data_IF_310757253721
#
_entry.id   IF_310757253721
#
_cell.length_a   1.000
_cell.length_b   1.000
_cell.length_c   1.000
_cell.angle_alpha   90.00
_cell.angle_beta   90.00
_cell.angle_gamma   90.00
#
_symmetry.space_group_name_H-M   'P 1'
#
loop_
_entity.id
_entity.type
_entity.pdbx_description
1 polymer ?
#
# COMPACT_ATOMS: atom_id res chain seq x y z
N UNK A 1 38.16 12.34 5.88
CA UNK A 1 36.70 13.06 6.89
C UNK A 1 36.69 12.30 7.96
N UNK A 2 36.86 13.08 9.13
CA UNK A 2 36.40 12.41 10.33
C UNK A 2 35.35 11.46 10.71
N UNK A 3 34.88 10.43 11.44
CA UNK A 3 34.10 9.50 12.05
C UNK A 3 32.77 10.43 12.52
N UNK A 4 32.92 11.23 13.27
CA UNK A 4 31.90 12.01 13.61
C UNK A 4 31.43 12.77 12.33
N UNK A 5 31.91 13.67 11.17
CA UNK A 5 31.24 14.52 10.68
C UNK A 5 30.60 13.41 9.13
N UNK A 6 31.24 12.08 9.25
CA UNK A 6 30.58 11.21 8.11
C UNK A 6 29.15 10.93 8.83
N UNK A 7 29.10 10.68 10.23
CA UNK A 7 27.53 10.65 11.15
C UNK A 7 27.03 11.64 10.92
N UNK A 8 27.55 12.77 11.30
CA UNK A 8 26.47 14.15 11.20
C UNK A 8 26.14 14.00 9.45
N UNK A 9 26.50 13.86 8.55
CA UNK A 9 26.29 13.84 7.30
C UNK A 9 25.37 13.18 6.84
N UNK A 10 25.14 11.64 7.31
CA UNK A 10 24.04 10.63 7.23
C UNK A 10 22.73 10.99 8.13
N UNK A 11 23.00 11.90 9.24
CA UNK A 11 21.48 11.79 9.91
C UNK A 11 21.26 12.95 9.32
N UNK A 12 21.95 14.44 8.73
CA UNK A 12 21.37 15.36 8.30
C UNK A 12 20.63 14.96 6.68
N UNK A 13 20.97 13.74 5.86
CA UNK A 13 21.07 12.83 5.01
C UNK A 13 19.11 12.28 5.24
N UNK A 14 19.22 11.83 6.73
CA UNK A 14 18.04 10.70 6.76
C UNK A 14 16.85 11.81 7.46
N UNK A 15 17.83 12.75 7.62
CA UNK A 15 16.66 13.72 8.08
C UNK A 15 15.65 14.59 7.02
N UNK A 16 16.39 14.92 6.01
CA UNK A 16 16.20 15.21 4.48
C UNK A 16 15.14 14.50 4.22
N UNK A 17 15.61 13.20 3.83
CA UNK A 17 14.71 12.07 3.61
C UNK A 17 13.27 11.72 3.84
N UNK A 18 13.41 11.90 5.88
CA UNK A 18 12.13 12.04 6.13
C UNK A 18 11.57 12.60 5.93
N UNK A 19 11.70 14.46 5.94
CA UNK A 19 10.80 15.17 5.67
C UNK A 19 10.75 15.53 3.89
N UNK A 20 11.23 14.68 3.06
CA UNK A 20 11.00 14.51 1.53
C UNK A 20 9.39 13.27 1.14
N UNK A 21 9.69 12.39 2.71
CA UNK A 21 8.57 11.28 2.82
C UNK A 21 7.37 12.50 3.33
N UNK A 22 7.70 12.98 4.25
CA UNK A 22 6.43 13.41 4.97
C UNK A 22 5.47 14.65 4.14
N UNK A 23 6.48 15.08 3.30
CA UNK A 23 6.27 16.13 2.41
C UNK A 23 5.34 15.26 1.29
N UNK A 24 6.14 14.06 0.36
CA UNK A 24 5.33 13.36 -0.22
C UNK A 24 3.68 12.82 -0.07
N UNK A 25 4.18 12.10 0.83
CA UNK A 25 2.85 11.57 1.48
C UNK A 25 1.65 12.63 2.01
N UNK A 26 2.32 13.74 2.62
CA UNK A 26 1.36 15.16 2.81
C UNK A 26 0.46 15.60 1.55
N UNK A 27 1.44 15.43 0.70
CA UNK A 27 0.94 15.62 -1.47
C UNK A 27 0.07 14.52 -1.71
N UNK A 28 0.16 13.81 -1.05
CA UNK A 28 -0.91 12.59 -2.73
C UNK A 28 -1.49 11.95 -1.44
N UNK A 29 -1.82 11.77 0.20
CA UNK A 29 -2.25 10.82 0.94
C UNK A 29 -3.44 11.88 1.49
N UNK A 30 -3.06 13.52 1.35
CA UNK A 30 -3.91 14.22 2.41
C UNK A 30 -4.62 14.77 1.48
N UNK A 31 -3.89 15.96 0.06
CA UNK A 31 -4.71 16.62 -0.79
C UNK A 31 -5.65 15.94 -1.56
N UNK A 32 -6.63 16.13 -2.33
CA UNK A 32 -7.44 15.49 -3.11
C UNK A 32 -6.80 15.58 -4.50
N UNK A 33 -7.04 14.09 -4.72
CA UNK A 33 -6.11 13.84 -6.28
C UNK A 33 -7.14 14.17 -7.11
N UNK A 34 -7.78 14.48 -7.29
CA UNK A 34 -8.80 14.80 -8.38
C UNK A 34 -10.09 16.07 -8.47
N UNK A 35 -10.09 16.52 -9.23
CA UNK A 35 -11.19 18.06 -9.30
C UNK A 35 -12.31 17.62 -10.19
N UNK A 36 -13.23 18.09 -9.84
CA UNK A 36 -14.52 18.17 -10.75
C UNK A 36 -14.10 18.69 -12.28
N UNK A 37 -15.04 17.72 -12.79
CA UNK A 37 -14.67 18.17 -14.44
C UNK A 37 -15.93 19.39 -14.80
N UNK A 38 -17.19 18.49 -14.00
CA UNK A 38 -18.69 19.31 -14.57
C UNK A 38 -19.77 18.92 -13.04
N UNK A 39 -20.85 19.55 -13.57
CA UNK A 39 -22.02 18.80 -12.77
C UNK A 39 -22.25 17.37 -12.33
N UNK A 40 -22.46 17.00 -11.23
CA UNK A 40 -22.96 15.59 -10.86
C UNK A 40 -23.88 15.35 -11.73
N UNK A 41 -24.07 14.32 -12.28
CA UNK A 41 -25.01 12.75 -12.90
C UNK A 41 -26.05 12.54 -12.18
N UNK A 42 -27.20 12.53 -11.69
CA UNK A 42 -27.89 12.25 -10.86
C UNK A 42 -28.35 11.27 -11.62
N UNK A 43 -28.07 9.69 -11.25
CA UNK A 43 -28.47 8.27 -11.97
C UNK A 43 -29.63 7.82 -11.37
N UNK A 44 -30.06 8.36 -10.01
CA UNK A 44 -31.08 7.57 -8.98
C UNK A 44 -31.30 8.76 -8.37
N UNK A 45 -32.74 8.88 -8.32
CA UNK A 45 -33.82 9.29 -8.77
C UNK A 45 -33.66 9.67 -10.27
N UNK A 46 -34.08 9.49 -11.46
CA UNK A 46 -34.05 10.01 -12.23
C UNK A 46 -34.46 11.93 -12.41
N UNK A 47 -33.69 12.89 -12.67
CA UNK A 47 -34.69 14.20 -12.71
C UNK A 47 -36.01 13.86 -13.44
N UNK A 48 -37.18 14.81 -12.86
CA UNK A 48 -38.51 15.13 -13.39
C UNK A 48 -39.13 13.91 -13.08
N UNK A 49 -38.94 12.94 -12.97
CA UNK A 49 -40.11 11.56 -12.73
C UNK A 49 -40.23 11.23 -11.10
N UNK A 50 -41.93 11.07 -11.15
CA UNK A 50 -42.28 10.51 -10.06
C UNK A 50 -42.13 9.01 -9.09
N UNK A 51 -42.77 9.15 -8.81
CA UNK A 51 -42.50 7.38 -7.86
C UNK A 51 -42.24 6.32 -8.17
N UNK A 52 -42.71 6.35 -9.81
CA UNK A 52 -41.92 5.15 -10.61
C UNK A 52 -41.17 6.03 -11.48
N UNK A 53 -39.81 5.72 -11.72
CA UNK A 53 -38.82 6.21 -12.15
C UNK A 53 -38.50 4.60 -13.32
N UNK A 54 -38.43 4.82 -14.85
CA UNK A 54 -37.96 3.63 -15.66
C UNK A 54 -36.23 3.59 -15.00
N UNK A 55 -36.09 2.52 -15.79
CA UNK A 55 -34.44 1.93 -15.64
C UNK A 55 -34.11 2.69 -16.82
N UNK A 56 -34.46 3.75 -17.32
CA UNK A 56 -33.63 3.66 -18.74
C UNK A 56 -32.34 4.12 -18.39
N UNK A 57 -31.40 4.25 -19.58
CA UNK A 57 -30.16 3.90 -19.61
C UNK A 57 -29.52 3.08 -18.69
N UNK A 58 -30.27 2.00 -17.97
CA UNK A 58 -29.72 1.01 -17.09
C UNK A 58 -29.94 -0.49 -17.98
N UNK A 59 -28.77 -1.23 -17.93
CA UNK A 59 -29.41 -2.42 -18.31
C UNK A 59 -29.03 -3.43 -17.20
N UNK A 60 -30.18 -4.40 -16.84
CA UNK A 60 -30.67 -5.25 -16.01
C UNK A 60 -30.20 -6.54 -16.15
N UNK A 61 -29.39 -7.63 -15.49
CA UNK A 61 -28.94 -8.95 -15.51
C UNK A 61 -29.71 -9.37 -14.16
N UNK A 62 -30.78 -10.12 -14.09
CA UNK A 62 -31.89 -10.27 -12.81
C UNK A 62 -31.08 -11.95 -11.94
N UNK A 63 -30.40 -12.82 -13.25
CA UNK A 63 -30.65 -13.80 -12.77
C UNK A 63 -32.17 -14.44 -12.51
N UNK A 64 -32.42 -14.94 -10.57
CA UNK A 64 -33.42 -15.30 -10.54
C UNK A 64 -33.43 -14.26 -9.52
N UNK A 65 -33.24 -13.16 -9.30
CA UNK A 65 -33.39 -11.70 -8.55
C UNK A 65 -33.64 -11.08 -8.92
N UNK A 66 -34.24 -9.65 -8.04
CA UNK A 66 -35.56 -8.70 -8.54
C UNK A 66 -34.98 -7.37 -8.58
N UNK A 67 -35.50 -6.41 -9.59
CA UNK A 67 -35.05 -5.42 -9.49
C UNK A 67 -36.09 -4.24 -9.42
N UNK A 68 -36.31 -3.52 -9.08
CA UNK A 68 -38.36 -2.65 -8.94
C UNK A 68 -37.53 -0.97 -8.45
N UNK A 69 -38.63 -0.93 -8.09
CA UNK A 69 -38.79 0.74 -8.06
C UNK A 69 -39.98 0.66 -7.29
N UNK A 70 -39.51 1.14 -5.50
CA UNK A 70 -40.57 1.18 -4.77
C UNK A 70 -40.55 2.61 -4.24
N UNK A 71 -41.39 3.92 -4.29
CA UNK A 71 -41.32 4.86 -3.77
C UNK A 71 -40.04 6.02 -3.65
N UNK A 72 -39.68 5.58 -5.22
CA UNK A 72 -38.78 6.42 -5.54
C UNK A 72 -37.26 5.58 -5.05
N UNK A 73 -37.80 4.42 -4.54
CA UNK A 73 -36.15 3.51 -3.89
C UNK A 73 -36.12 2.58 -5.11
N UNK A 74 -34.73 2.50 -5.45
CA UNK A 74 -34.43 1.41 -6.40
C UNK A 74 -34.02 0.51 -5.26
N UNK A 75 -34.79 -0.93 -6.10
CA UNK A 75 -34.48 -2.11 -4.58
C UNK A 75 -33.91 -3.35 -5.92
N UNK A 76 -33.08 -3.95 -5.13
CA UNK A 76 -32.07 -5.11 -5.46
C UNK A 76 -32.13 -5.81 -4.69
N UNK A 77 -33.12 -7.51 -4.77
CA UNK A 77 -33.40 -8.35 -3.99
C UNK A 77 -32.44 -9.80 -4.70
N UNK A 78 -31.98 -10.44 -3.71
CA UNK A 78 -31.69 -11.55 -4.23
C UNK A 78 -31.95 -12.46 -3.27
N UNK A 79 -33.08 -13.52 -3.44
CA UNK A 79 -33.63 -14.29 -2.28
C UNK A 79 -32.38 -15.24 -1.94
N UNK A 80 -31.80 -15.87 -2.37
CA UNK A 80 -31.18 -16.59 -2.87
C UNK A 80 -29.93 -16.38 -3.30
N UNK A 81 -28.39 -16.63 -2.79
CA UNK A 81 -27.11 -16.88 -2.84
C UNK A 81 -26.79 -17.07 -4.63
N UNK A 82 -27.42 -16.27 -5.67
CA UNK A 82 -26.94 -16.04 -6.64
C UNK A 82 -25.90 -15.91 -7.26
N UNK A 83 -24.95 -15.59 -8.65
CA UNK A 83 -23.88 -15.26 -9.07
C UNK A 83 -24.19 -13.65 -9.04
N UNK A 84 -25.00 -13.38 -9.54
CA UNK A 84 -25.46 -11.91 -9.05
C UNK A 84 -26.73 -10.85 -9.45
N UNK A 85 -27.03 -10.58 -8.79
CA UNK A 85 -28.18 -9.69 -9.47
C UNK A 85 -27.55 -7.83 -9.80
N UNK A 86 -27.45 -7.52 -10.96
CA UNK A 86 -26.36 -6.53 -11.68
C UNK A 86 -27.34 -5.70 -11.95
N UNK A 87 -26.95 -4.27 -12.20
CA UNK A 87 -27.55 -2.97 -12.68
C UNK A 87 -26.07 -2.35 -13.03
N UNK A 88 -25.89 -1.89 -14.79
CA UNK A 88 -24.45 -1.47 -15.51
C UNK A 88 -25.56 -0.31 -16.38
N UNK A 89 -24.73 0.85 -15.98
CA UNK A 89 -25.34 2.11 -16.42
C UNK A 89 -23.73 2.73 -17.06
N UNK A 90 -23.72 2.97 -18.40
CA UNK A 90 -22.73 3.43 -19.16
C UNK A 90 -22.59 4.69 -18.51
N UNK A 91 -21.09 5.08 -18.34
CA UNK A 91 -20.70 6.63 -18.30
C UNK A 91 -19.78 7.45 -19.16
N UNK A 92 -19.93 8.19 -19.77
CA UNK A 92 -19.45 9.54 -20.70
C UNK A 92 -17.87 9.41 -20.49
N UNK A 93 -17.49 8.51 -21.17
CA UNK A 93 -16.08 8.76 -21.00
C UNK A 93 -15.15 9.54 -21.81
N UNK A 94 -15.38 10.70 -21.21
CA UNK A 94 -14.35 11.76 -21.97
C UNK A 94 -13.08 11.52 -21.59
N UNK A 95 -11.98 11.79 -22.77
CA UNK A 95 -10.42 11.75 -22.76
C UNK A 95 -9.63 12.35 -21.61
N UNK A 96 -10.34 13.43 -20.68
CA UNK A 96 -9.84 14.24 -20.39
C UNK A 96 -10.49 13.27 -18.46
N UNK A 97 -11.32 12.66 -18.36
CA UNK A 97 -11.85 12.11 -17.15
C UNK A 97 -10.73 11.01 -16.46
N UNK A 98 -10.60 11.04 -15.29
CA UNK A 98 -9.68 10.30 -14.61
C UNK A 98 -10.11 9.33 -13.90
N UNK A 99 -11.10 10.19 -12.88
CA UNK A 99 -12.18 9.09 -11.72
C UNK A 99 -13.52 9.67 -11.83
N UNK A 100 -14.53 8.68 -11.35
CA UNK A 100 -15.64 9.33 -10.88
C UNK A 100 -15.53 9.53 -9.27
N UNK A 101 -16.45 10.63 -8.81
CA UNK A 101 -17.27 10.45 -7.52
C UNK A 101 -18.33 9.59 -7.90
N UNK A 102 -18.46 8.97 -6.84
CA UNK A 102 -19.85 8.26 -7.05
C UNK A 102 -20.11 8.82 -5.24
N UNK A 103 -21.34 9.21 -5.15
CA UNK A 103 -22.23 9.60 -3.90
C UNK A 103 -23.38 8.33 -4.24
N UNK A 104 -23.77 7.71 -3.04
CA UNK A 104 -25.09 7.21 -3.25
C UNK A 104 -25.62 7.29 -1.59
N UNK A 105 -26.61 6.56 -1.50
CA UNK A 105 -27.33 6.32 -0.26
C UNK A 105 -28.45 5.54 -0.03
N UNK A 106 -27.46 4.72 0.79
CA UNK A 106 -27.69 3.19 0.69
C UNK A 106 -27.79 2.12 1.61
N UNK A 107 -28.88 1.15 1.62
CA UNK A 107 -29.39 0.86 3.16
C UNK A 107 -28.90 -0.88 2.35
N UNK A 108 -28.83 -2.01 3.27
CA UNK A 108 -28.43 -3.27 3.09
C UNK A 108 -29.00 -4.23 3.52
N UNK A 109 -30.16 -4.81 3.67
CA UNK A 109 -30.58 -5.74 4.96
C UNK A 109 -30.66 -7.15 4.26
N UNK A 110 -31.16 -8.08 5.21
CA UNK A 110 -31.16 -9.73 5.09
C UNK A 110 -30.09 -10.47 4.88
N UNK A 111 -28.85 -9.62 4.71
CA UNK A 111 -27.37 -10.14 4.55
C UNK A 111 -27.46 -11.62 5.17
N UNK A 112 -26.88 -12.53 4.00
CA UNK A 112 -26.79 -14.12 4.06
C UNK A 112 -25.71 -14.05 2.90
N UNK A 113 -24.20 -13.91 3.44
CA UNK A 113 -22.99 -14.41 2.97
C UNK A 113 -21.66 -15.02 3.89
N UNK A 114 -20.79 -15.89 3.23
CA UNK A 114 -20.11 -16.36 4.31
C UNK A 114 -18.75 -16.03 3.45
N UNK A 115 -18.55 -15.70 2.43
CA UNK A 115 -16.90 -15.43 1.97
C UNK A 115 -16.73 -13.96 1.54
N UNK A 116 -15.44 -13.52 1.38
CA UNK A 116 -14.89 -12.13 1.73
C UNK A 116 -15.74 -11.96 0.01
N UNK A 117 -16.06 -12.30 -1.10
CA UNK A 117 -16.34 -11.97 -2.56
C UNK A 117 -17.77 -11.47 -2.54
N UNK A 118 -18.43 -12.15 -1.40
CA UNK A 118 -20.28 -12.16 -1.28
C UNK A 118 -20.23 -10.53 -0.57
N UNK A 119 -20.97 -9.61 -1.18
CA UNK A 119 -21.57 -8.74 -1.19
C UNK A 119 -22.04 -7.89 -1.84
N UNK A 120 -22.44 -6.88 -1.25
CA UNK A 120 -23.51 -5.52 -1.84
C UNK A 120 -22.38 -4.91 -2.83
N UNK A 121 -22.43 -4.57 -4.31
CA UNK A 121 -21.27 -4.07 -4.48
C UNK A 121 -21.58 -2.22 -5.42
N UNK A 122 -21.12 -1.03 -4.96
CA UNK A 122 -20.97 0.00 -6.10
C UNK A 122 -19.62 -0.04 -6.45
N UNK A 123 -19.31 -0.08 -8.00
CA UNK A 123 -18.03 -0.23 -8.60
C UNK A 123 -18.05 0.62 -9.63
N UNK A 124 -17.07 1.16 -10.38
CA UNK A 124 -16.90 1.08 -11.57
C UNK A 124 -15.93 -0.48 -12.55
N UNK A 125 -16.44 -0.41 -13.81
CA UNK A 125 -15.59 -1.43 -14.90
C UNK A 125 -15.37 -0.81 -15.87
N UNK A 126 -13.90 -0.77 -16.33
CA UNK A 126 -13.41 -0.55 -17.82
C UNK A 126 -13.56 -1.50 -18.64
N UNK A 127 -13.22 -0.88 -19.85
CA UNK A 127 -13.16 -2.02 -21.13
C UNK A 127 -12.24 -1.47 -21.86
N UNK A 128 -11.26 -1.99 -22.71
CA UNK A 128 -9.96 -1.10 -23.28
C UNK A 128 -10.64 -1.20 -25.00
N UNK A 129 -10.14 -0.34 -25.65
CA UNK A 129 -10.60 -0.46 -27.00
C UNK A 129 -11.43 -1.63 -27.68
N UNK A 130 -10.84 -3.09 -27.61
CA UNK A 130 -11.24 -3.68 -28.14
C UNK A 130 -12.31 -4.64 -26.94
N UNK A 131 -12.84 -3.49 -26.36
CA UNK A 131 -14.29 -3.94 -25.67
C UNK A 131 -14.02 -5.01 -24.43
N UNK A 132 -12.45 -5.63 -24.21
CA UNK A 132 -12.50 -6.71 -23.08
C UNK A 132 -12.19 -5.78 -21.73
N UNK A 133 -12.48 -6.89 -20.79
CA UNK A 133 -12.70 -6.11 -19.54
C UNK A 133 -11.05 -6.04 -18.72
N UNK A 134 -11.44 -4.64 -18.37
CA UNK A 134 -10.01 -4.36 -17.63
C UNK A 134 -9.83 -4.88 -16.57
N UNK A 135 -8.69 -5.08 -15.97
CA UNK A 135 -8.20 -5.38 -14.14
C UNK A 135 -9.53 -4.93 -13.55
N UNK A 136 -10.41 -5.18 -12.53
CA UNK A 136 -10.88 -4.74 -11.75
C UNK A 136 -9.98 -4.19 -10.50
N UNK A 137 -9.67 -2.68 -10.22
CA UNK A 137 -8.97 -1.80 -9.39
C UNK A 137 -9.42 -2.49 -7.54
N UNK A 138 -10.49 -3.12 -7.57
CA UNK A 138 -11.26 -3.28 -6.06
C UNK A 138 -11.26 -2.35 -5.79
N UNK A 139 -11.56 -1.07 -6.10
CA UNK A 139 -12.01 0.12 -5.54
C UNK A 139 -13.66 0.35 -5.82
N UNK A 140 -14.20 0.20 -4.36
CA UNK A 140 -15.93 -0.04 -4.51
C UNK A 140 -16.15 1.57 -3.58
N UNK A 141 -17.16 2.45 -4.20
CA UNK A 141 -17.95 2.80 -3.55
C UNK A 141 -18.18 2.24 -2.07
N UNK A 142 -19.40 1.38 -2.59
CA UNK A 142 -19.92 0.40 -1.43
C UNK A 142 -19.51 -0.80 -1.70
N UNK A 143 -18.90 -1.55 -0.53
CA UNK A 143 -18.88 -2.76 -0.35
C UNK A 143 -19.62 -3.23 1.32
N UNK A 144 -20.55 -3.78 1.00
CA UNK A 144 -21.49 -3.76 2.55
C UNK A 144 -21.64 -4.94 2.47
N UNK A 145 -20.98 -6.58 3.36
CA UNK A 145 -20.52 -7.62 4.12
C UNK A 145 -21.66 -7.89 5.36
N UNK A 146 -22.27 -7.16 5.40
CA UNK A 146 -23.32 -7.12 6.43
C UNK A 146 -24.85 -6.60 6.65
N UNK A 147 -25.69 -6.44 7.54
CA UNK A 147 -27.01 -5.83 6.91
C UNK A 147 -26.44 -4.25 7.80
N UNK A 148 -26.30 -3.36 6.96
CA UNK A 148 -26.66 -1.83 7.10
C UNK A 148 -27.62 -1.43 6.94
N UNK A 149 -28.08 -0.54 8.07
CA UNK A 149 -28.83 1.02 7.93
C UNK A 149 -28.51 2.05 6.54
N UNK A 150 -29.33 3.00 6.47
CA UNK A 150 -29.57 3.76 4.93
C UNK A 150 -27.79 4.62 5.97
N UNK A 151 -27.18 4.53 4.58
CA UNK A 151 -25.98 5.53 5.07
C UNK A 151 -25.36 6.07 4.10
N UNK A 152 -25.07 7.20 3.84
CA UNK A 152 -24.12 8.25 3.03
C UNK A 152 -23.10 7.30 2.62
N UNK A 153 -22.93 7.20 1.55
CA UNK A 153 -21.38 6.51 0.44
C UNK A 153 -21.04 7.80 0.09
N UNK A 154 -19.62 8.20 -0.20
CA UNK A 154 -18.98 8.85 -0.79
C UNK A 154 -17.47 8.54 -1.32
N UNK A 155 -17.13 8.31 -2.61
CA UNK A 155 -15.64 7.75 -2.57
C UNK A 155 -15.91 7.90 -4.24
N UNK A 156 -14.53 8.62 -4.37
CA UNK A 156 -13.79 8.61 -5.58
C UNK A 156 -12.95 7.93 -6.18
N UNK A 157 -13.39 7.11 -7.46
CA UNK A 157 -13.04 5.69 -8.40
C UNK A 157 -12.01 6.29 -9.12
N UNK A 158 -10.84 5.72 -9.49
CA UNK A 158 -9.93 5.76 -10.42
C UNK A 158 -10.55 4.99 -11.75
N UNK A 159 -9.70 5.46 -12.87
CA UNK A 159 -10.55 4.59 -14.25
C UNK A 159 -9.19 4.19 -14.44
N UNK A 160 -9.61 2.90 -14.40
CA UNK A 160 -8.21 1.47 -15.05
C UNK A 160 -7.49 2.29 -16.14
N UNK A 161 -6.26 2.20 -16.12
CA UNK A 161 -5.53 2.70 -17.13
C UNK A 161 -5.77 1.62 -18.64
N UNK A 162 -6.07 2.81 -19.69
CA UNK A 162 -6.43 2.03 -20.24
C UNK A 162 -7.84 1.82 -21.09
N UNK A 163 -8.95 2.51 -20.34
CA UNK A 163 -9.95 2.07 -20.13
C UNK A 163 -10.72 3.40 -21.63
N UNK A 164 -11.30 2.31 -22.47
CA UNK A 164 -11.88 3.60 -23.78
C UNK A 164 -13.48 3.55 -23.28
N UNK A 165 -14.11 2.77 -22.16
CA UNK A 165 -15.27 2.90 -22.03
C UNK A 165 -15.44 2.52 -20.44
N UNK A 166 -16.42 2.89 -19.69
CA UNK A 166 -16.37 2.80 -18.59
C UNK A 166 -18.57 2.58 -18.28
N UNK A 167 -18.32 1.70 -16.76
CA UNK A 167 -19.38 1.24 -16.74
C UNK A 167 -19.72 1.55 -14.87
N UNK A 168 -21.02 1.97 -14.73
CA UNK A 168 -21.16 1.89 -13.16
C UNK A 168 -21.74 0.34 -13.18
N UNK A 169 -21.50 -0.10 -12.10
CA UNK A 169 -21.84 -1.52 -11.76
C UNK A 169 -22.62 -1.25 -10.24
N UNK A 170 -23.42 -1.94 -10.13
CA UNK A 170 -24.77 -1.96 -8.79
C UNK A 170 -25.13 -3.22 -8.59
N UNK A 171 -24.56 -3.80 -7.78
CA UNK A 171 -24.61 -5.76 -7.86
C UNK A 171 -24.77 -6.26 -6.25
N UNK A 172 -25.58 -7.13 -6.50
CA UNK A 172 -25.51 -8.20 -5.51
C UNK A 172 -24.90 -9.30 -5.63
N UNK A 173 -23.71 -9.51 -5.47
CA UNK A 173 -22.62 -11.11 -5.71
C UNK A 173 -22.79 -11.93 -5.23
N UNK A 174 -22.99 -12.81 -4.78
CA UNK A 174 -22.80 -14.34 -4.37
C UNK A 174 -23.65 -14.05 -3.12
N UNK A 175 -24.63 -13.18 -2.85
CA UNK A 175 -25.36 -12.51 -1.20
C UNK A 175 -27.05 -12.79 -1.27
N UNK A 176 -26.57 -12.98 -0.14
CA UNK A 176 -28.67 -12.95 -0.14
C UNK A 176 -28.72 -11.58 0.22
N UNK A 177 -30.18 -11.15 0.12
CA UNK A 177 -30.73 -9.57 0.73
C UNK A 177 -31.56 -8.76 -0.08
N UNK A 178 -31.60 -7.32 0.29
CA UNK A 178 -31.86 -6.80 -0.22
C UNK A 178 -31.07 -5.12 -0.04
N UNK A 179 -30.35 -4.41 -1.28
CA UNK A 179 -29.75 -3.73 -1.81
C UNK A 179 -30.62 -2.54 -2.20
N UNK A 180 -31.11 -1.49 -1.16
CA UNK A 180 -32.44 -0.14 -1.34
C UNK A 180 -30.98 1.04 -1.80
N UNK A 181 -31.37 1.76 -3.02
CA UNK A 181 -30.54 3.18 -3.52
C UNK A 181 -31.51 4.25 -3.10
N UNK A 182 -31.82 5.03 -2.66
CA UNK A 182 -32.46 6.39 -2.19
C UNK A 182 -31.71 7.37 -3.38
N UNK A 183 -30.44 7.48 -3.81
CA UNK A 183 -29.70 8.78 -4.04
C UNK A 183 -28.87 7.82 -5.03
N UNK A 184 -28.40 8.40 -6.01
CA UNK A 184 -26.79 7.65 -6.92
C UNK A 184 -26.77 8.63 -7.53
N UNK A 185 -25.47 9.60 -7.20
CA UNK A 185 -25.00 10.40 -8.51
C UNK A 185 -23.49 10.60 -8.66
N UNK A 186 -23.52 10.30 -9.61
CA UNK A 186 -21.93 10.49 -10.23
C UNK A 186 -21.51 11.65 -11.10
N UNK A 187 -19.92 12.27 -10.69
CA UNK A 187 -19.70 13.26 -11.05
C UNK A 187 -18.48 13.12 -11.86
N UNK A 188 -17.93 13.43 -12.70
CA UNK A 188 -17.29 13.15 -13.19
C UNK A 188 -15.47 13.72 -13.06
N UNK A 189 -14.12 13.45 -12.80
CA UNK A 189 -13.46 14.08 -12.35
C UNK A 189 -12.04 14.13 -13.06
N UNK A 190 -11.38 14.90 -12.99
CA UNK A 190 -9.84 15.43 -13.76
C UNK A 190 -8.79 15.24 -12.64
N UNK A 191 -7.51 15.01 -13.15
CA UNK A 191 -6.58 15.12 -11.96
C UNK A 191 -6.63 16.40 -12.01
N UNK A 192 -6.26 16.58 -10.05
CA UNK A 192 -6.26 17.90 -9.61
C UNK A 192 -4.66 18.72 -10.63
N UNK A 193 -4.91 20.15 -10.95
CA UNK A 193 -4.35 20.71 -11.75
C UNK A 193 -2.86 20.61 -11.32
N UNK A 194 -2.90 20.86 -10.11
CA UNK A 194 -1.42 20.99 -9.16
C UNK A 194 -0.92 20.00 -8.95
N UNK A 195 -1.30 18.34 -9.52
CA UNK A 195 -0.69 17.21 -9.14
C UNK A 195 0.10 17.31 -9.85
N UNK A 196 -0.09 17.36 -11.44
CA UNK A 196 1.12 16.72 -12.39
C UNK A 196 2.45 17.70 -11.80
N UNK A 197 2.28 19.02 -11.78
CA UNK A 197 3.70 20.22 -11.36
C UNK A 197 4.49 19.28 -10.24
N UNK A 198 3.93 19.09 -9.59
CA UNK A 198 4.42 18.88 -8.28
C UNK A 198 5.20 17.33 -7.96
N UNK A 199 4.28 16.74 -8.61
CA UNK A 199 4.51 15.34 -8.74
C UNK A 199 6.55 15.32 -9.74
N UNK A 200 6.29 16.44 -10.66
CA UNK A 200 7.68 16.77 -11.21
C UNK A 200 8.45 16.95 -10.21
N UNK A 201 8.36 18.39 -9.19
CA UNK A 201 9.03 18.92 -8.42
C UNK A 201 9.47 17.57 -7.18
N UNK A 202 8.56 17.28 -7.02
CA UNK A 202 9.40 16.16 -6.23
C UNK A 202 10.22 14.83 -6.69
N UNK A 203 9.36 14.51 -7.64
CA UNK A 203 10.66 13.51 -8.68
C UNK A 203 11.89 13.66 -8.25
N UNK A 204 12.31 15.38 -9.03
CA UNK A 204 13.50 16.06 -9.16
C UNK A 204 14.51 16.32 -7.77
N UNK A 205 13.47 16.03 -6.46
CA UNK A 205 13.69 16.50 -5.30
C UNK A 205 13.92 15.19 -4.52
N UNK A 206 13.54 13.88 -5.16
CA UNK A 206 13.86 12.81 -4.83
C UNK A 206 15.19 12.52 -5.46
N UNK A 207 15.50 12.45 -6.94
CA UNK A 207 16.39 12.21 -7.54
C UNK A 207 17.86 12.95 -7.26
N UNK A 208 17.96 14.24 -6.47
CA UNK A 208 18.51 15.06 -6.15
C UNK A 208 18.91 14.23 -4.31
N UNK A 209 18.15 13.78 -3.87
CA UNK A 209 18.51 12.98 -2.53
C UNK A 209 19.06 11.39 -2.55
N UNK A 210 18.95 10.99 -3.48
CA UNK A 210 19.20 9.62 -4.18
C UNK A 210 20.96 9.83 -4.53
N UNK A 211 20.82 11.07 -5.92
CA UNK A 211 22.35 11.34 -5.73
C UNK A 211 23.34 11.84 -5.11
N UNK A 212 22.80 12.59 -3.81
CA UNK A 212 23.37 13.21 -2.58
C UNK A 212 23.97 11.70 -1.77
N UNK A 213 23.03 10.95 -1.64
CA UNK A 213 23.69 9.70 -1.09
C UNK A 213 24.04 8.95 -1.53
N UNK A 214 24.05 8.29 -2.94
CA UNK A 214 25.51 7.70 -3.70
C UNK A 214 26.78 8.36 -3.30
N UNK A 215 26.51 9.64 -3.73
CA UNK A 215 27.85 10.78 -3.21
C UNK A 215 28.51 10.06 -1.73
N UNK A 216 27.71 10.41 -0.78
CA UNK A 216 27.97 10.03 0.88
C UNK A 216 28.15 8.56 0.51
N UNK A 217 27.89 8.09 0.23
CA UNK A 217 28.27 6.65 0.20
C UNK A 217 29.58 6.17 -0.41
N UNK A 218 30.16 6.77 -1.71
CA UNK A 218 31.17 6.57 -2.34
C UNK A 218 32.03 7.05 -2.14
N UNK A 219 31.82 8.76 -1.42
CA UNK A 219 32.87 9.26 -0.29
C UNK A 219 33.26 8.77 0.92
N UNK A 220 32.63 8.25 1.77
CA UNK A 220 32.71 7.75 2.55
C UNK A 220 33.21 5.68 2.63
N UNK A 221 32.88 5.36 1.59
CA UNK A 221 32.74 3.82 1.73
C UNK A 221 34.41 3.45 1.90
N UNK A 222 34.67 2.42 3.16
CA UNK A 222 35.59 1.32 3.07
C UNK A 222 35.63 0.75 2.34
N UNK A 223 35.16 -0.02 1.25
CA UNK A 223 35.03 -0.95 0.43
C UNK A 223 34.06 -0.59 -1.14
N UNK A 224 35.21 -0.28 -1.79
CA UNK A 224 34.30 0.35 -3.01
C UNK A 224 33.55 -0.63 -3.63
N UNK A 225 34.25 -2.12 -3.80
CA UNK A 225 33.64 -3.05 -4.35
C UNK A 225 31.63 -3.16 -3.61
N UNK A 226 31.47 -3.16 -2.01
CA UNK A 226 30.49 -3.27 -1.45
C UNK A 226 29.81 -2.07 -1.95
N UNK A 227 30.72 -0.66 -2.08
CA UNK A 227 29.74 0.68 -2.45
C UNK A 227 28.60 0.42 -4.16
N UNK A 228 29.80 -0.31 -4.83
CA UNK A 228 29.48 -0.49 -6.39
C UNK A 228 27.74 -1.26 -6.38
N UNK A 229 27.97 -2.34 -5.74
CA UNK A 229 26.89 -3.28 -5.43
C UNK A 229 25.61 -2.93 -4.69
N UNK A 230 25.82 -2.26 -4.00
CA UNK A 230 24.90 -1.35 -2.84
C UNK A 230 23.71 0.16 -4.48
N UNK A 231 24.82 0.26 -4.70
CA UNK A 231 24.31 1.35 -6.05
C UNK A 231 23.50 0.41 -7.19
N UNK A 232 24.15 -0.19 -7.49
CA UNK A 232 23.70 -1.28 -9.00
C UNK A 232 22.20 -2.00 -8.02
N UNK A 233 22.25 -2.27 -6.80
CA UNK A 233 20.97 -3.17 -6.26
C UNK A 233 20.18 -1.91 -5.91
N UNK A 234 20.71 -0.11 -5.90
CA UNK A 234 19.65 0.47 -5.43
C UNK A 234 19.07 1.28 -6.71
N UNK A 235 19.93 0.96 -7.88
CA UNK A 235 19.56 1.59 -9.05
C UNK A 235 18.35 0.27 -9.69
N UNK A 236 18.58 -0.69 -9.65
CA UNK A 236 17.72 -2.05 -9.67
C UNK A 236 16.49 -2.04 -9.43
N UNK A 237 16.65 -1.55 -7.68
CA UNK A 237 15.44 -1.07 -7.09
C UNK A 237 14.40 0.04 -7.41
N UNK A 238 14.77 0.97 -7.64
CA UNK A 238 14.10 2.56 -8.54
C UNK A 238 13.79 1.88 -9.66
N UNK A 239 14.29 0.97 -10.30
CA UNK A 239 13.52 0.71 -11.66
C UNK A 239 12.15 0.21 -11.64
N UNK A 240 12.65 -1.21 -10.46
CA UNK A 240 11.17 -2.33 -10.31
C UNK A 240 10.27 -1.23 -9.53
N UNK A 241 10.62 -0.22 -8.75
CA UNK A 241 9.84 0.54 -7.96
C UNK A 241 9.25 1.22 -8.51
N UNK A 242 9.65 2.44 -9.96
CA UNK A 242 9.09 3.00 -10.89
C UNK A 242 8.24 2.39 -12.02
N UNK A 243 8.59 1.26 -12.25
CA UNK A 243 8.01 0.94 -13.34
C UNK A 243 6.81 0.65 -13.29
N UNK A 244 6.19 1.24 -14.43
CA UNK A 244 4.64 0.65 -14.33
C UNK A 244 4.53 -0.73 -14.12
N UNK A 245 3.29 -1.18 -13.74
CA UNK A 245 3.24 -2.90 -13.84
C UNK A 245 2.88 -4.00 -15.14
N UNK A 246 2.80 -3.16 -16.05
CA UNK A 246 2.95 -3.55 -17.47
C UNK A 246 4.26 -3.94 -17.94
N UNK A 247 5.07 -2.54 -17.73
CA UNK A 247 6.71 -2.85 -18.02
C UNK A 247 7.39 -4.43 -17.22
N UNK A 248 6.91 -4.61 -15.99
CA UNK A 248 7.57 -5.45 -15.73
C UNK A 248 6.87 -6.85 -16.10
N UNK A 249 5.62 -7.11 -16.44
CA UNK A 249 5.01 -7.89 -17.16
C UNK A 249 5.68 -8.42 -18.78
N UNK A 250 6.40 -7.57 -19.42
CA UNK A 250 7.29 -7.05 -20.28
C UNK A 250 8.67 -7.96 -20.21
N UNK A 251 8.79 -7.38 -19.11
CA UNK A 251 10.97 -7.66 -18.86
C UNK A 251 11.13 -8.87 -18.10
N UNK A 252 9.83 -9.57 -17.42
CA UNK A 252 9.75 -10.45 -16.62
C UNK A 252 9.66 -12.14 -17.64
N UNK A 253 10.05 -13.22 -17.91
CA UNK A 253 9.54 -14.35 -18.09
C UNK A 253 8.18 -14.87 -17.60
N UNK A 254 6.90 -14.88 -18.54
CA UNK A 254 5.57 -15.60 -18.36
C UNK A 254 5.59 -16.07 -17.22
N UNK A 255 5.97 -17.17 -17.29
CA UNK A 255 6.07 -18.31 -15.89
C UNK A 255 6.07 -17.82 -14.43
N UNK A 256 7.21 -16.79 -14.69
CA UNK A 256 7.63 -16.67 -13.30
C UNK A 256 6.65 -14.98 -13.27
N UNK A 257 5.83 -14.02 -14.40
CA UNK A 257 4.58 -13.48 -14.05
C UNK A 257 3.69 -14.13 -13.51
N UNK A 258 3.14 -15.08 -13.99
CA UNK A 258 2.46 -16.02 -13.69
C UNK A 258 2.51 -16.50 -12.23
N UNK A 259 3.75 -17.18 -11.57
CA UNK A 259 3.99 -17.47 -10.41
C UNK A 259 3.89 -16.18 -9.51
N UNK A 260 3.83 -15.13 -9.50
CA UNK A 260 3.87 -13.75 -8.98
C UNK A 260 2.58 -12.85 -8.98
N UNK A 261 2.02 -13.41 -9.60
CA UNK A 261 0.23 -12.98 -9.81
C UNK A 261 -0.10 -14.14 -9.09
N UNK A 262 0.07 -15.14 -8.45
CA UNK A 262 -0.63 -16.62 -8.21
C UNK A 262 -0.77 -16.51 -6.62
N UNK A 263 0.30 -15.59 -6.03
CA UNK A 263 0.37 -15.54 -4.46
C UNK A 263 0.56 -14.39 -3.81
N UNK A 264 -0.42 -13.77 -3.37
CA UNK A 264 -0.83 -12.39 -2.81
C UNK A 264 0.67 -12.20 -1.69
N UNK A 265 1.76 -13.23 -1.12
CA UNK A 265 2.50 -13.02 -0.14
C UNK A 265 3.85 -12.71 -1.24
N UNK A 266 3.81 -12.95 -2.79
CA UNK A 266 5.21 -12.44 -3.20
C UNK A 266 5.60 -11.79 -3.30
N UNK A 267 4.67 -10.52 -4.10
CA UNK A 267 5.31 -8.79 -3.56
C UNK A 267 5.97 -8.58 -2.15
N UNK A 268 5.61 -9.24 -1.18
CA UNK A 268 6.38 -9.11 -0.02
C UNK A 268 7.52 -9.82 0.29
N UNK A 269 7.85 -10.83 -0.21
CA UNK A 269 9.27 -11.58 -0.51
C UNK A 269 9.99 -10.60 -1.33
N UNK A 270 10.05 -10.20 -2.70
CA UNK A 270 10.66 -9.13 -3.55
C UNK A 270 10.81 -7.77 -2.60
N UNK A 271 10.15 -7.17 -1.70
CA UNK A 271 10.17 -6.03 -0.99
C UNK A 271 11.05 -6.25 0.32
N UNK A 272 11.43 -7.71 0.78
CA UNK A 272 11.82 -7.99 1.95
C UNK A 272 13.69 -8.47 1.30
N UNK A 273 13.34 -8.80 -0.16
CA UNK A 273 14.89 -9.73 -0.42
C UNK A 273 15.46 -8.47 -0.92
N UNK A 274 14.53 -7.34 -1.91
CA UNK A 274 15.85 -6.05 -2.20
C UNK A 274 15.95 -5.75 -1.09
N UNK A 275 15.75 -5.38 -0.11
CA UNK A 275 15.72 -4.23 0.94
C UNK A 275 16.75 -4.90 1.97
N UNK A 276 16.53 -6.31 1.73
CA UNK A 276 17.70 -6.92 2.67
C UNK A 276 18.99 -7.16 2.20
N UNK A 277 19.23 -7.28 0.56
CA UNK A 277 20.14 -7.05 0.04
C UNK A 277 21.24 -5.45 -0.17
N UNK A 278 20.57 -4.31 -0.09
CA UNK A 278 20.72 -3.54 -0.38
C UNK A 278 21.31 -2.71 0.79
N UNK A 279 20.47 -2.79 2.01
CA UNK A 279 20.79 -2.83 3.43
C UNK A 279 22.36 -3.44 3.81
N UNK A 280 22.24 -4.62 3.52
CA UNK A 280 23.59 -5.82 3.32
C UNK A 280 24.82 -5.15 2.61
N UNK A 281 24.66 -4.86 1.42
CA UNK A 281 25.81 -3.86 0.75
C UNK A 281 26.13 -2.86 1.24
N UNK A 282 25.31 -1.88 1.77
CA UNK A 282 25.41 -0.48 2.01
C UNK A 282 26.12 -0.31 3.39
N UNK A 283 26.07 -1.86 4.21
CA UNK A 283 26.46 -1.47 5.39
C UNK A 283 28.10 -2.31 5.13
N UNK A 284 28.06 -2.94 4.76
CA UNK A 284 29.70 -3.64 4.54
C UNK A 284 30.45 -2.51 3.51
N UNK A 285 29.82 -1.64 2.91
CA UNK A 285 30.45 -0.66 1.77
C UNK A 285 30.96 0.22 2.88
N UNK A 286 30.23 0.77 3.97
CA UNK A 286 30.13 2.06 5.11
C UNK A 286 31.00 1.10 6.27
N UNK A 287 31.55 -0.08 6.28
CA UNK A 287 32.33 -0.55 7.14
C UNK A 287 31.62 -0.49 8.44
N UNK A 288 30.51 -0.70 8.63
CA UNK A 288 29.41 -0.72 9.72
C UNK A 288 30.14 -1.32 11.04
N UNK A 289 30.40 -1.07 12.14
CA UNK A 289 30.23 -1.50 13.14
C UNK A 289 29.45 -1.20 14.36
N UNK A 290 28.50 -0.44 14.11
CA UNK A 290 26.76 -0.30 15.16
C UNK A 290 25.88 -0.54 14.57
N UNK A 291 24.88 -0.55 15.11
CA UNK A 291 23.83 -1.35 14.64
C UNK A 291 23.05 0.23 14.36
N UNK A 292 22.72 1.10 15.33
CA UNK A 292 21.91 2.45 15.83
C UNK A 292 21.67 3.26 14.36
N UNK A 293 22.82 3.61 13.81
CA UNK A 293 22.92 4.83 12.66
C UNK A 293 22.45 4.25 11.15
N UNK A 294 23.01 3.23 10.42
CA UNK A 294 22.24 1.79 9.49
C UNK A 294 20.67 1.38 9.61
N UNK A 295 20.85 1.08 10.89
CA UNK A 295 18.86 1.00 11.16
C UNK A 295 18.29 1.96 10.51
N UNK A 296 18.50 3.17 11.63
CA UNK A 296 17.66 4.74 11.20
C UNK A 296 17.95 4.67 9.90
N UNK A 297 18.14 4.79 9.56
CA UNK A 297 18.80 4.79 7.66
C UNK A 297 18.28 3.64 6.63
N UNK A 298 17.49 2.38 7.19
CA UNK A 298 17.35 1.57 6.64
C UNK A 298 15.26 1.85 6.96
N UNK A 299 15.20 2.53 8.25
CA UNK A 299 13.45 2.81 8.10
C UNK A 299 13.05 3.64 7.46
N UNK A 300 14.27 4.75 7.45
CA UNK A 300 13.81 5.73 6.61
C UNK A 300 14.16 5.49 4.82
N UNK A 301 14.78 4.40 4.40
CA UNK A 301 14.72 4.16 3.28
C UNK A 301 13.89 3.04 2.72
N UNK A 302 12.83 2.21 3.46
CA UNK A 302 11.55 1.78 3.50
C UNK A 302 10.39 2.39 3.62
N UNK A 303 10.67 3.83 4.28
CA UNK A 303 9.30 4.39 3.92
C UNK A 303 9.83 5.59 2.94
N UNK A 304 10.79 5.66 2.31
CA UNK A 304 11.28 6.02 1.08
C UNK A 304 11.17 5.31 -0.23
N UNK A 305 10.97 4.20 0.06
CA UNK A 305 10.20 3.33 -0.82
C UNK A 305 8.88 3.75 -1.15
N UNK A 306 7.94 3.55 -0.65
CA UNK A 306 6.67 3.59 -0.64
C UNK A 306 6.16 4.93 -1.18
N UNK A 307 6.75 6.11 -0.49
CA UNK A 307 6.80 7.39 -0.62
C UNK A 307 6.79 7.63 -2.32
N UNK A 308 8.15 6.98 -2.87
CA UNK A 308 8.62 6.82 -3.97
C UNK A 308 7.15 6.28 -5.01
N UNK A 309 6.66 5.32 -4.72
CA UNK A 309 5.08 4.71 -5.14
C UNK A 309 3.98 5.75 -5.74
N UNK A 310 3.93 6.30 -4.42
CA UNK A 310 3.08 7.45 -4.61
C UNK A 310 3.26 8.11 -5.68
N UNK A 311 4.35 8.53 -6.64
CA UNK A 311 4.86 9.28 -7.32
C UNK A 311 4.38 8.62 -8.84
N UNK A 312 4.23 7.29 -9.09
CA UNK A 312 4.21 6.38 -10.11
C UNK A 312 2.38 6.38 -9.92
N UNK A 313 2.10 6.72 -11.35
CA UNK A 313 0.74 6.35 -11.60
C UNK A 313 0.50 4.69 -11.33
N UNK A 314 -0.79 4.58 -10.96
CA UNK A 314 -1.23 3.62 -11.38
C UNK A 314 -0.65 2.42 -10.14
N UNK A 315 0.49 2.70 -8.94
CA UNK A 315 0.65 1.77 -7.94
C UNK A 315 0.19 2.65 -6.52
N UNK A 316 -0.08 1.74 -5.37
CA UNK A 316 -0.80 2.61 -4.30
C UNK A 316 0.56 2.38 -3.49
N UNK A 317 0.78 3.31 -2.14
CA UNK A 317 1.40 2.59 -1.45
C UNK A 317 1.37 1.67 -0.36
N UNK A 318 1.77 1.03 0.05
CA UNK A 318 0.98 -0.21 1.26
C UNK A 318 2.10 0.03 2.45
N UNK A 319 0.84 -0.40 3.57
CA UNK A 319 1.91 -0.18 5.11
C UNK A 319 2.76 -1.67 5.08
N UNK A 320 2.18 -2.48 4.47
CA UNK A 320 2.63 -3.59 4.56
C UNK A 320 3.84 -4.16 3.96
N UNK A 321 4.12 -3.06 2.61
CA UNK A 321 5.12 -2.99 1.88
C UNK A 321 6.40 -2.34 2.82
N UNK A 322 6.15 -1.52 3.78
CA UNK A 322 6.97 -0.59 3.87
C UNK A 322 7.32 -1.44 5.29
N UNK A 323 6.44 -2.19 5.93
CA UNK A 323 6.74 -3.30 7.20
C UNK A 323 7.90 -4.25 6.24
N UNK A 324 7.38 -5.18 5.16
CA UNK A 324 8.74 -5.78 4.52
C UNK A 324 9.67 -5.46 4.46
N UNK A 325 9.91 -4.14 3.60
CA UNK A 325 11.12 -3.28 3.29
C UNK A 325 11.44 -2.95 4.67
N UNK A 326 11.39 -2.52 5.71
CA UNK A 326 11.84 -2.47 7.05
C UNK A 326 12.59 -4.03 7.72
N UNK A 327 11.73 -5.13 7.40
CA UNK A 327 12.15 -5.85 8.24
C UNK A 327 13.44 -6.54 7.05
N UNK A 328 13.15 -6.73 6.11
CA UNK A 328 14.01 -6.53 5.11
C UNK A 328 15.62 -6.87 5.56
N UNK A 329 15.55 -4.84 5.45
CA UNK A 329 16.58 -4.39 5.66
C UNK A 329 17.24 -4.36 6.89
N UNK A 330 16.31 -4.75 8.40
CA UNK A 330 16.70 -4.44 9.65
C UNK A 330 17.95 -6.24 9.36
N UNK A 331 16.70 -7.55 8.88
CA UNK A 331 18.18 -8.29 8.67
C UNK A 331 19.50 -8.54 7.35
N UNK A 332 18.99 -7.80 6.57
CA UNK A 332 20.16 -7.72 5.34
C UNK A 332 21.37 -6.79 6.59
N UNK A 333 20.93 -5.34 7.33
CA UNK A 333 22.29 -5.35 8.17
C UNK A 333 23.14 -6.18 9.48
N UNK A 334 21.81 -6.77 9.78
CA UNK A 334 22.93 -8.17 11.00
C UNK A 334 23.14 -9.37 10.10
N UNK A 335 22.96 -9.65 8.82
CA UNK A 335 23.89 -10.22 8.13
C UNK A 335 25.22 -9.72 7.82
N UNK A 336 24.85 -8.55 7.63
CA UNK A 336 26.40 -7.62 7.78
C UNK A 336 27.21 -7.16 8.85
N UNK A 337 26.67 -7.25 9.58
CA UNK A 337 27.43 -7.13 11.32
C UNK A 337 28.22 -8.52 11.07
N UNK A 338 27.42 -9.80 11.26
CA UNK A 338 27.73 -11.04 11.16
C UNK A 338 29.08 -11.27 10.28
N UNK A 339 28.67 -11.45 9.33
CA UNK A 339 29.61 -11.61 8.09
C UNK A 339 31.05 -10.51 8.29
N UNK A 340 31.21 -9.48 9.16
CA UNK A 340 32.16 -8.60 9.54
C UNK A 340 32.65 -9.39 10.72
N UNK A 341 32.02 -10.15 11.64
CA UNK A 341 32.73 -10.52 13.36
C UNK A 341 33.43 -11.64 12.66
N UNK A 342 33.16 -12.48 11.63
CA UNK A 342 33.57 -13.65 10.73
C UNK A 342 35.31 -13.40 10.23
N UNK A 343 34.64 -12.20 9.41
CA UNK A 343 36.05 -11.57 8.80
C UNK A 343 37.20 -11.29 9.20
N UNK A 344 36.49 -10.56 10.85
CA UNK A 344 37.83 -10.41 12.06
C UNK A 344 38.60 -11.40 12.68
N UNK A 345 37.82 -12.53 12.90
CA UNK A 345 38.14 -13.58 13.89
C UNK A 345 39.10 -14.54 12.29
N UNK A 346 39.41 -14.18 11.22
CA UNK A 346 39.93 -15.11 10.08
C UNK A 346 41.12 -14.13 9.66
N UNK A 347 41.23 -12.69 10.45
CA UNK A 347 42.49 -11.67 10.44
C UNK A 347 43.64 -11.99 11.49
N UNK A 348 43.29 -12.66 12.43
CA UNK A 348 44.48 -12.75 13.41
C UNK A 348 45.03 -14.04 13.49
N UNK A 349 45.80 -14.86 12.42
CA UNK A 349 46.52 -16.36 12.77
C UNK A 349 47.35 -16.16 13.32
N UNK A 350 47.91 -15.10 13.95
CA UNK A 350 49.30 -14.78 15.05
C UNK A 350 48.88 -14.72 16.34
N UNK A 351 47.77 -14.57 16.39
CA UNK A 351 47.99 -14.14 17.85
C UNK A 351 47.26 -14.78 19.04
N UNK A 352 46.84 -15.95 18.52
CA UNK A 352 46.57 -17.40 19.49
C UNK A 352 47.59 -18.25 20.29
N UNK A 353 48.57 -17.60 20.09
CA UNK A 353 49.32 -18.40 21.03
C UNK A 353 49.81 -17.65 22.36
N UNK A 354 49.95 -16.64 22.81
CA UNK A 354 50.15 -15.74 24.00
C UNK A 354 49.15 -15.45 24.51
N UNK A 355 48.65 -16.32 25.60
CA UNK A 355 47.91 -15.93 27.00
C UNK A 355 46.92 -16.37 27.03
N UNK A 356 46.29 -17.92 27.09
CA UNK A 356 45.45 -17.93 27.39
C UNK A 356 44.68 -18.20 29.12
N UNK A 357 45.89 -17.50 30.00
CA UNK A 357 44.99 -17.71 31.22
C UNK A 357 44.67 -15.69 31.96
N UNK A 358 45.28 -14.87 31.44
CA UNK A 358 44.66 -13.89 31.55
C UNK A 358 43.47 -12.90 31.15
N UNK A 359 42.87 -13.70 30.46
CA UNK A 359 41.69 -13.42 30.22
C UNK A 359 40.27 -13.88 30.62
N UNK A 360 40.44 -14.55 31.99
CA UNK A 360 39.02 -15.36 32.31
C UNK A 360 38.82 -14.36 33.41
N UNK A 361 39.86 -14.09 34.38
CA UNK A 361 39.61 -12.58 35.23
C UNK A 361 38.92 -12.07 35.22
N UNK A 362 38.83 -10.76 34.08
CA UNK A 362 37.83 -9.87 33.44
C UNK A 362 36.23 -9.46 33.34
N UNK A 363 35.85 -11.13 32.90
CA UNK A 363 34.99 -11.07 32.07
C UNK A 363 33.39 -11.15 33.21
N UNK A 364 33.09 -11.50 34.72
CA UNK A 364 31.73 -11.38 35.37
C UNK A 364 32.19 -10.26 37.02
N UNK A 365 31.58 -9.39 36.67
CA UNK A 365 30.99 -8.84 37.74
C UNK A 365 30.27 -9.27 37.96
N UNK A 366 30.24 -9.91 39.34
CA UNK A 366 28.90 -11.37 39.60
C UNK A 366 28.10 -9.71 40.40
N UNK A 367 27.03 -9.68 39.62
CA UNK A 367 25.62 -8.92 40.27
C UNK A 367 24.95 -10.26 41.47
N UNK A 368 25.19 -8.99 42.96
CA UNK A 368 24.29 -10.05 43.73
C UNK A 368 23.01 -10.06 43.44
N UNK A 369 22.44 -11.36 42.71
CA UNK A 369 20.88 -11.44 42.86
C UNK A 369 20.12 -11.22 44.50
N UNK A 370 19.77 -9.86 44.19
CA UNK A 370 18.74 -9.73 45.50
C UNK A 370 17.61 -10.02 45.50
N UNK A 371 17.34 -10.96 46.60
CA UNK A 371 16.32 -11.80 46.74
C UNK A 371 15.03 -10.89 47.05
N UNK A 372 14.12 -11.39 45.82
CA UNK A 372 12.56 -10.95 45.72
C UNK A 372 11.90 -11.20 46.92
N UNK A 373 11.22 -10.05 47.38
CA UNK A 373 10.68 -9.97 48.73
C UNK A 373 9.15 -10.60 47.56
N UNK A 374 8.06 -11.48 48.38
CA UNK A 374 7.41 -12.08 47.93
C UNK A 374 6.11 -10.97 48.44
N UNK A 375 5.33 -10.57 47.30
CA UNK A 375 4.20 -9.94 47.63
C UNK A 375 2.91 -10.53 48.31
N UNK A 376 2.93 -9.90 49.75
CA UNK A 376 1.53 -10.44 50.79
C UNK A 376 0.62 -10.45 49.62
N UNK A 377 -0.39 -11.76 49.84
CA UNK A 377 -1.35 -12.22 49.75
C UNK A 377 -2.72 -11.38 49.85
N UNK A 378 -3.69 -10.55 48.98
CA UNK A 378 -4.35 -9.61 48.97
C UNK A 378 -5.33 -10.75 47.70
N UNK A 379 -6.65 -11.51 48.44
CA UNK A 379 -7.41 -11.39 47.20
C UNK A 379 -8.33 -10.85 46.69
N UNK A 380 -8.48 -10.40 45.55
CA UNK A 380 -9.82 -9.78 45.09
C UNK A 380 -11.40 -10.13 45.46
N UNK A 381 -12.03 -9.35 46.22
CA UNK A 381 -13.26 -9.67 46.12
C UNK A 381 -14.10 -9.20 44.86
N UNK A 382 -15.51 -10.02 44.37
CA UNK A 382 -16.42 -10.75 43.84
C UNK A 382 -17.29 -9.56 43.64
N UNK A 383 -16.89 -8.88 42.43
CA UNK A 383 -17.98 -8.09 41.94
C UNK A 383 -19.02 -8.93 41.35
N UNK A 384 -20.01 -9.20 41.64
CA UNK A 384 -21.13 -9.68 41.03
C UNK A 384 -22.08 -8.80 39.82
N UNK A 385 -22.34 -9.37 38.70
CA UNK A 385 -22.70 -9.48 37.62
C UNK A 385 -23.98 -8.56 37.57
N UNK A 386 -24.30 -7.61 37.02
CA UNK A 386 -25.69 -6.59 36.54
C UNK A 386 -25.84 -6.28 34.99
N UNK A 387 -26.48 -7.16 34.61
CA UNK A 387 -27.13 -6.97 33.13
C UNK A 387 -28.30 -6.11 33.21
N UNK A 388 -29.23 -5.37 32.71
CA UNK A 388 -29.97 -5.83 31.79
C UNK A 388 -29.73 -5.03 30.24
#
# INVERSE_FOLDING_TARGET
VSRRSAVAAALLWAAALAALVAATVATFVLLPAFAPLGPALRLWPPPGLGAVAPLDGWTVERGRGQVETIDGILRLEAPRAEPYVLLRRPLPAEPHVRAFRVRAEARFAGFGGARAVEAARIHLAGRDAAGRLLPDRREDALNARSTRDWTSVRADLALPPGAASVELLVRLQRATGVLELRRLEVEPLVEAPWRRPLRVVLTLAWLSAFAAGALLLIRNAAHRLWAAAALAAAAAGLVLLLSPPDLLAILLPGPLVEALGRHESVPYLGHLGLSATLAFFAARAAGARTFAVPALLVLVAAAAGEALQLLSPGRDASPWDALANAAGGIGGLQLALLAARFDGSRSEPGRAEEEPAAVIERALPLVPLRAAEAPDGRAPDSIASRVP
#
